data_IF_072473708242
#
_entry.id   IF_072473708242
#
_cell.length_a   1.000
_cell.length_b   1.000
_cell.length_c   1.000
_cell.angle_alpha   90.00
_cell.angle_beta   90.00
_cell.angle_gamma   90.00
#
_symmetry.space_group_name_H-M   'P 1'
#
loop_
_entity.id
_entity.type
_entity.pdbx_description
1 polymer ?
#
# COMPACT_ATOMS: atom_id res chain seq x y z
N UNK A 1 -24.07 40.74 68.42
CA UNK A 1 -25.51 40.93 68.16
C UNK A 1 -25.87 39.58 67.20
N UNK A 2 -26.06 38.25 67.92
CA UNK A 2 -26.66 37.29 67.13
C UNK A 2 -27.96 37.79 66.46
N UNK A 3 -28.26 37.36 65.55
CA UNK A 3 -29.61 36.61 64.94
C UNK A 3 -29.45 35.31 64.00
N UNK A 4 -29.64 34.31 64.37
CA UNK A 4 -30.12 33.04 63.74
C UNK A 4 -31.65 33.02 63.00
N UNK A 5 -31.77 33.16 61.75
CA UNK A 5 -32.69 31.53 61.29
C UNK A 5 -32.61 30.59 60.46
N UNK A 6 -33.24 29.84 60.06
CA UNK A 6 -33.49 28.95 59.40
C UNK A 6 -34.91 28.92 57.90
N UNK A 7 -34.14 28.33 56.67
CA UNK A 7 -35.18 28.04 55.95
C UNK A 7 -34.63 26.45 55.00
N UNK A 8 -35.72 25.86 55.33
CA UNK A 8 -36.38 25.06 54.28
C UNK A 8 -36.58 24.78 53.06
N UNK A 9 -35.76 23.47 53.23
CA UNK A 9 -36.26 22.53 52.11
C UNK A 9 -36.62 22.79 50.27
N UNK A 10 -36.21 22.16 49.40
CA UNK A 10 -36.78 21.05 48.27
C UNK A 10 -35.63 19.96 47.72
N UNK A 11 -36.24 19.08 48.23
CA UNK A 11 -35.52 17.91 47.62
C UNK A 11 -36.72 17.01 46.47
N UNK A 12 -36.37 18.27 45.17
CA UNK A 12 -36.90 17.34 44.18
C UNK A 12 -36.65 15.80 43.60
N UNK A 13 -37.14 15.09 43.97
CA UNK A 13 -37.26 14.10 42.94
C UNK A 13 -37.95 13.62 41.92
N UNK A 14 -37.10 13.96 40.63
CA UNK A 14 -37.55 13.29 39.23
C UNK A 14 -37.15 11.86 39.42
N UNK A 15 -38.56 11.70 39.09
CA UNK A 15 -38.79 10.62 38.17
C UNK A 15 -38.24 10.59 37.08
N UNK A 16 -36.84 9.40 36.76
CA UNK A 16 -37.27 9.32 35.33
C UNK A 16 -37.90 7.77 34.67
N UNK A 17 -38.37 8.22 33.35
CA UNK A 17 -39.43 6.90 33.09
C UNK A 17 -38.21 6.02 32.56
N UNK A 18 -38.15 4.73 33.06
CA UNK A 18 -37.29 3.98 32.24
C UNK A 18 -37.79 3.78 31.14
N UNK A 19 -37.15 4.16 30.29
CA UNK A 19 -37.63 3.68 29.01
C UNK A 19 -36.94 1.82 28.56
N UNK A 20 -37.95 1.37 28.32
CA UNK A 20 -37.61 -0.02 28.12
C UNK A 20 -37.59 -0.02 26.75
N UNK A 21 -36.23 -0.42 26.38
CA UNK A 21 -35.00 -0.10 25.30
C UNK A 21 -35.33 -1.69 24.74
N UNK A 22 -36.07 -1.90 23.44
CA UNK A 22 -36.11 -2.82 22.64
C UNK A 22 -35.22 -2.96 22.39
N UNK A 23 -34.22 -4.67 22.44
CA UNK A 23 -33.17 -4.84 22.55
C UNK A 23 -32.66 -4.37 20.79
N UNK A 24 -32.12 -3.65 20.49
CA UNK A 24 -31.59 -3.52 19.41
C UNK A 24 -31.24 -4.62 18.52
N UNK A 25 -31.65 -4.59 16.94
CA UNK A 25 -31.30 -5.64 16.37
C UNK A 25 -29.46 -5.17 16.23
N UNK A 26 -29.34 -6.52 16.90
CA UNK A 26 -27.91 -6.56 16.57
C UNK A 26 -27.42 -6.08 15.53
N UNK A 27 -26.34 -5.31 14.89
CA UNK A 27 -25.98 -4.63 14.08
C UNK A 27 -25.31 -6.24 13.34
N UNK A 28 -26.20 -6.72 12.28
CA UNK A 28 -25.74 -7.84 11.33
C UNK A 28 -24.14 -7.45 11.29
N UNK A 29 -23.21 -7.85 11.39
CA UNK A 29 -22.13 -7.87 10.73
C UNK A 29 -22.35 -8.46 9.30
N UNK A 30 -22.02 -7.70 8.38
CA UNK A 30 -21.91 -7.89 7.12
C UNK A 30 -21.23 -9.12 6.89
N UNK A 31 -21.71 -10.53 6.59
CA UNK A 31 -20.58 -11.55 6.37
C UNK A 31 -18.90 -11.11 5.34
N UNK A 32 -17.99 -11.23 6.13
CA UNK A 32 -17.00 -10.55 5.51
C UNK A 32 -16.32 -11.31 4.45
N UNK A 33 -17.21 -11.60 3.64
CA UNK A 33 -17.28 -12.40 2.40
C UNK A 33 -16.82 -11.93 1.13
N UNK A 34 -15.53 -12.69 0.82
CA UNK A 34 -14.83 -12.08 -0.65
C UNK A 34 -14.32 -10.92 -1.07
N UNK A 35 -13.15 -10.22 -0.04
CA UNK A 35 -11.92 -9.97 -0.23
C UNK A 35 -10.84 -10.56 -0.43
N UNK A 36 -10.24 -10.37 -1.76
CA UNK A 36 -9.09 -11.40 -1.70
C UNK A 36 -8.27 -11.40 -0.82
N UNK A 37 -7.72 -12.15 -0.46
CA UNK A 37 -6.65 -12.87 0.63
C UNK A 37 -5.57 -12.26 0.38
N UNK A 38 -5.16 -11.67 -1.18
CA UNK A 38 -4.45 -11.20 -1.37
C UNK A 38 -3.76 -10.62 -3.10
N UNK A 39 -2.87 -9.71 -3.40
CA UNK A 39 -3.04 -8.94 -4.62
C UNK A 39 -1.74 -9.26 -5.33
N UNK A 40 -1.47 -8.92 -6.24
CA UNK A 40 0.13 -8.33 -7.41
C UNK A 40 0.13 -7.34 -7.68
N UNK A 41 1.12 -6.53 -8.14
CA UNK A 41 1.14 -5.68 -8.56
C UNK A 41 1.48 -5.73 -10.44
N UNK A 42 1.18 -5.27 -11.03
CA UNK A 42 1.33 -5.15 -12.40
C UNK A 42 1.15 -4.23 -13.17
N UNK A 43 1.54 -3.97 -14.21
CA UNK A 43 1.61 -3.07 -14.95
C UNK A 43 0.65 -2.40 -15.67
N UNK A 44 -0.41 -1.14 -15.60
CA UNK A 44 -1.80 -0.81 -16.25
C UNK A 44 -1.85 -1.10 -17.42
N UNK A 45 -0.45 -0.39 -18.27
CA UNK A 45 -0.77 0.55 -19.65
C UNK A 45 0.61 -0.11 -20.49
N UNK A 46 0.52 -0.18 -22.03
CA UNK A 46 1.02 -0.63 -22.70
C UNK A 46 2.36 0.41 -22.47
N UNK A 47 3.81 -0.26 -22.82
CA UNK A 47 3.95 -1.85 -23.51
C UNK A 47 4.20 -2.72 -22.60
N UNK A 48 3.83 -2.83 -21.72
CA UNK A 48 4.24 -3.88 -20.38
C UNK A 48 2.36 -4.29 -19.76
N UNK A 49 1.51 -4.30 -20.60
CA UNK A 49 0.41 -3.83 -19.68
C UNK A 49 0.29 -5.80 -19.12
N UNK A 50 -0.63 -5.79 -17.85
CA UNK A 50 -0.42 -6.99 -17.40
C UNK A 50 0.61 -7.66 -16.95
N UNK A 51 1.68 -7.27 -17.25
CA UNK A 51 3.01 -8.24 -16.70
C UNK A 51 3.18 -7.00 -15.26
N UNK A 52 3.69 -8.56 -14.35
CA UNK A 52 4.02 -8.37 -12.52
C UNK A 52 5.21 -7.58 -12.60
N UNK A 53 5.37 -6.93 -11.68
CA UNK A 53 6.69 -6.55 -10.71
C UNK A 53 6.80 -8.15 -10.10
N UNK A 54 8.14 -8.05 -10.01
CA UNK A 54 8.73 -8.81 -9.04
C UNK A 54 9.96 -8.27 -8.49
N UNK A 55 10.56 -8.92 -7.60
CA UNK A 55 12.16 -8.55 -7.44
C UNK A 55 12.91 -9.81 -8.16
N UNK A 56 13.78 -8.53 -8.47
CA UNK A 56 15.24 -8.98 -9.12
C UNK A 56 15.82 -9.64 -8.16
N UNK A 57 16.16 -10.89 -8.85
CA UNK A 57 16.95 -11.80 -7.88
C UNK A 57 18.65 -11.47 -7.47
N UNK A 58 19.43 -10.36 -8.23
CA UNK A 58 20.93 -9.84 -8.47
C UNK A 58 20.89 -8.60 -7.24
N UNK A 59 19.89 -7.70 -7.38
CA UNK A 59 19.63 -6.51 -7.12
C UNK A 59 18.98 -6.49 -5.83
N UNK A 60 17.85 -7.06 -5.77
CA UNK A 60 16.42 -7.86 -4.65
C UNK A 60 15.65 -6.39 -4.80
N UNK A 61 15.86 -5.95 -5.46
CA UNK A 61 14.90 -4.37 -6.29
C UNK A 61 13.80 -4.64 -6.86
N UNK A 62 12.81 -3.71 -7.18
CA UNK A 62 11.31 -4.71 -7.64
C UNK A 62 11.72 -3.77 -9.17
N UNK A 63 10.89 -5.05 -10.31
CA UNK A 63 11.33 -4.21 -11.37
C UNK A 63 10.33 -5.46 -12.00
N UNK A 64 10.68 -5.26 -13.67
CA UNK A 64 9.70 -6.30 -14.34
C UNK A 64 10.90 -6.94 -15.25
N UNK A 65 10.77 -8.13 -15.25
CA UNK A 65 11.35 -9.46 -15.70
C UNK A 65 11.74 -9.10 -17.34
N UNK A 66 12.83 -9.65 -17.95
CA UNK A 66 13.30 -9.48 -19.13
C UNK A 66 12.38 -10.76 -19.95
N UNK A 67 11.61 -10.26 -21.02
CA UNK A 67 10.91 -10.81 -21.56
C UNK A 67 11.03 -11.99 -22.45
N UNK A 68 12.27 -12.34 -22.62
CA UNK A 68 12.71 -13.98 -22.99
C UNK A 68 12.91 -15.05 -22.06
N UNK A 69 12.57 -14.44 -21.22
CA UNK A 69 11.99 -15.64 -19.78
C UNK A 69 10.78 -16.09 -20.28
N UNK A 70 10.66 -17.84 -19.74
CA UNK A 70 9.76 -18.42 -20.69
C UNK A 70 10.30 -19.81 -19.76
N UNK A 71 8.89 -20.32 -18.70
CA UNK A 71 7.79 -19.12 -18.62
C UNK A 71 7.93 -17.92 -17.43
N UNK A 72 6.93 -16.70 -17.71
CA UNK A 72 7.32 -15.64 -16.62
C UNK A 72 7.30 -16.60 -15.16
N UNK A 73 8.26 -15.42 -14.58
CA UNK A 73 8.42 -15.42 -13.47
C UNK A 73 7.09 -15.36 -12.73
N UNK A 74 6.49 -16.01 -11.55
CA UNK A 74 5.54 -15.33 -10.28
C UNK A 74 5.44 -13.75 -9.86
N UNK A 75 4.44 -13.14 -10.25
CA UNK A 75 4.81 -11.81 -9.71
C UNK A 75 4.73 -11.64 -8.23
N UNK A 76 5.10 -10.51 -7.80
CA UNK A 76 5.07 -10.39 -6.09
C UNK A 76 3.63 -9.73 -5.81
N UNK A 77 3.56 -10.78 -4.77
CA UNK A 77 2.37 -10.72 -4.09
C UNK A 77 2.25 -10.11 -2.85
N UNK A 78 1.11 -8.93 -2.29
CA UNK A 78 1.40 -8.15 -1.55
C UNK A 78 -0.54 -8.18 -0.91
N UNK A 79 -0.41 -8.07 0.56
CA UNK A 79 -1.61 -7.81 1.64
C UNK A 79 -1.35 -5.88 1.87
N UNK A 80 -2.05 -5.24 1.12
CA UNK A 80 -2.72 -3.58 1.46
C UNK A 80 -2.83 -3.66 2.69
N UNK A 81 -2.40 -2.94 3.61
CA UNK A 81 -2.37 -2.60 5.58
C UNK A 81 -2.82 -0.73 4.82
N UNK A 82 -4.00 -0.50 5.16
CA UNK A 82 -3.96 0.75 5.54
C UNK A 82 -3.88 1.26 7.10
N UNK A 83 -2.73 2.62 6.80
CA UNK A 83 -2.49 3.14 8.09
C UNK A 83 -3.00 3.57 8.68
N UNK A 84 -3.51 3.88 10.02
CA UNK A 84 -4.49 4.40 10.78
C UNK A 84 -4.07 5.82 10.81
N UNK A 85 -5.14 6.73 10.81
CA UNK A 85 -4.71 8.28 11.24
C UNK A 85 -4.25 8.50 10.37
N UNK A 86 -3.67 9.00 9.36
CA UNK A 86 -2.52 9.83 8.41
C UNK A 86 -3.48 10.26 7.13
N UNK A 87 -3.78 10.83 6.98
CA UNK A 87 -4.42 11.83 5.44
C UNK A 87 -3.18 12.85 4.62
N UNK A 88 -3.40 12.42 3.37
CA UNK A 88 -3.90 11.18 2.79
C UNK A 88 -3.68 9.97 3.44
N UNK A 89 -4.87 8.69 2.71
CA UNK A 89 -4.50 7.90 3.89
C UNK A 89 -2.96 6.89 2.95
N UNK A 90 -1.94 7.04 3.89
CA UNK A 90 -1.33 6.01 3.77
C UNK A 90 -1.33 4.36 3.55
N UNK A 91 -0.75 3.45 3.14
CA UNK A 91 -0.84 2.06 3.42
C UNK A 91 0.52 1.40 3.05
N UNK A 92 0.54 0.53 4.08
CA UNK A 92 2.25 -0.73 4.19
C UNK A 92 1.72 -1.71 3.05
N UNK A 93 2.64 -2.39 2.46
CA UNK A 93 2.35 -3.45 1.68
C UNK A 93 2.77 -4.54 1.92
N UNK A 94 2.23 -5.66 2.96
CA UNK A 94 2.51 -6.52 3.34
C UNK A 94 2.85 -7.89 2.87
N UNK A 95 4.25 -8.39 2.49
CA UNK A 95 4.44 -9.48 1.70
C UNK A 95 4.07 -10.99 2.34
N UNK A 96 2.99 -11.93 1.95
CA UNK A 96 3.24 -12.77 2.64
C UNK A 96 3.92 -13.60 2.59
N UNK A 97 4.22 -14.32 4.05
CA UNK A 97 5.28 -15.11 4.42
C UNK A 97 4.48 -16.56 5.59
N UNK A 98 5.20 -17.52 5.22
CA UNK A 98 4.95 -18.63 5.84
C UNK A 98 5.22 -18.73 7.20
N UNK A 99 6.14 -17.85 7.37
CA UNK A 99 6.65 -17.33 8.88
C UNK A 99 5.56 -17.12 9.69
N UNK A 100 5.37 -17.28 11.15
CA UNK A 100 4.77 -17.13 12.39
C UNK A 100 5.74 -16.15 13.07
N UNK A 101 6.95 -16.15 12.81
CA UNK A 101 7.34 -14.65 13.28
C UNK A 101 7.48 -13.22 12.20
N UNK A 102 6.23 -12.58 13.71
CA UNK A 102 5.83 -11.24 13.48
C UNK A 102 7.15 -10.44 13.79
N UNK A 103 8.20 -10.40 14.32
CA UNK A 103 9.46 -9.85 14.06
C UNK A 103 10.21 -9.45 12.98
N UNK A 104 10.27 -10.73 11.95
CA UNK A 104 10.81 -10.20 10.87
C UNK A 104 9.34 -10.41 8.87
N UNK A 105 8.74 -9.75 9.94
CA UNK A 105 7.52 -9.72 8.65
C UNK A 105 7.82 -8.64 7.68
N UNK A 106 7.60 -9.51 6.26
CA UNK A 106 8.27 -8.43 5.20
C UNK A 106 7.06 -7.51 4.80
N UNK A 107 7.52 -6.57 4.70
CA UNK A 107 6.69 -5.13 3.66
C UNK A 107 8.28 -5.19 3.14
N UNK A 108 6.87 -4.34 1.61
CA UNK A 108 7.76 -3.80 0.46
C UNK A 108 7.93 -2.07 0.54
N UNK A 109 9.12 -1.97 1.17
CA UNK A 109 9.38 -0.37 1.52
C UNK A 109 10.14 0.61 0.34
N UNK A 110 9.50 1.96 0.18
CA UNK A 110 9.87 2.47 -0.86
C UNK A 110 11.48 2.75 -0.32
N UNK A 111 12.33 2.65 -0.96
CA UNK A 111 14.03 2.96 -0.83
C UNK A 111 14.55 4.28 -1.46
N UNK A 112 14.31 5.58 -0.30
CA UNK A 112 15.36 6.72 -1.08
C UNK A 112 16.77 6.71 -0.73
N UNK A 113 17.56 7.61 -1.52
CA UNK A 113 19.02 7.56 -1.18
C UNK A 113 18.99 8.11 -0.37
N UNK A 114 19.80 8.23 0.80
CA UNK A 114 20.58 8.35 1.68
C UNK A 114 21.58 9.77 1.38
N UNK A 115 20.77 10.21 1.31
CA UNK A 115 21.73 12.32 0.75
C UNK A 115 21.18 13.00 1.81
N UNK A 116 21.79 14.25 2.10
CA UNK A 116 21.31 15.51 2.50
C UNK A 116 20.47 16.50 1.76
N UNK A 117 20.32 16.03 0.84
CA UNK A 117 18.91 16.84 -0.05
C UNK A 117 17.80 15.97 0.12
N UNK A 118 16.21 17.00 -0.79
CA UNK A 118 15.31 16.08 -0.83
C UNK A 118 15.50 15.10 -1.90
N UNK A 119 14.90 13.88 -1.84
CA UNK A 119 15.22 12.57 -2.71
C UNK A 119 14.09 13.04 -3.64
N UNK A 120 15.08 12.88 -4.65
CA UNK A 120 14.20 13.14 -6.52
C UNK A 120 13.64 11.46 -6.78
N UNK A 121 14.11 10.54 -6.50
CA UNK A 121 13.34 9.36 -6.64
C UNK A 121 13.29 8.29 -5.95
N UNK A 122 12.24 7.52 -5.49
CA UNK A 122 12.81 5.84 -5.03
C UNK A 122 12.56 4.83 -5.73
N UNK A 123 13.39 3.52 -5.33
CA UNK A 123 12.93 2.55 -6.15
C UNK A 123 12.27 1.56 -4.09
N UNK A 124 12.06 0.29 -4.83
CA UNK A 124 11.16 -0.61 -4.02
C UNK A 124 12.01 -1.37 -3.78
N UNK A 125 12.07 -2.02 -2.36
CA UNK A 125 12.34 -3.60 -2.29
C UNK A 125 11.56 -4.06 -1.18
N UNK A 126 11.53 -5.38 -0.39
CA UNK A 126 11.25 -6.57 0.69
C UNK A 126 12.27 -5.67 1.48
N UNK A 127 11.95 -5.24 3.00
CA UNK A 127 12.70 -5.14 3.54
C UNK A 127 11.74 -6.03 5.51
N UNK A 128 12.83 -6.59 6.25
CA UNK A 128 11.57 -7.21 7.18
C UNK A 128 11.62 -6.65 8.53
N UNK A 129 10.61 -6.92 8.91
CA UNK A 129 10.59 -5.28 10.43
C UNK A 129 9.60 -5.95 11.02
N UNK A 130 9.22 -5.39 12.48
CA UNK A 130 8.22 -6.18 13.00
C UNK A 130 6.85 -5.18 12.72
N UNK A 131 6.80 -3.98 12.35
CA UNK A 131 5.75 -3.57 12.09
C UNK A 131 6.05 -2.36 10.91
N UNK A 132 5.50 -2.23 9.94
CA UNK A 132 5.59 -0.94 8.75
C UNK A 132 6.13 0.55 9.05
N UNK A 133 5.31 0.80 10.72
CA UNK A 133 5.44 2.14 10.86
C UNK A 133 7.42 3.02 10.85
N UNK A 134 7.26 4.11 10.35
CA UNK A 134 8.44 4.89 10.44
C UNK A 134 8.99 4.75 11.67
N UNK A 135 8.72 5.20 12.64
CA UNK A 135 9.66 4.66 14.00
C UNK A 135 9.86 3.69 14.01
N UNK A 136 8.99 2.27 13.67
CA UNK A 136 9.56 0.68 13.40
C UNK A 136 10.66 0.95 12.53
N UNK A 137 10.48 1.43 10.95
CA UNK A 137 11.58 1.08 10.30
C UNK A 137 13.09 2.27 10.46
N UNK A 138 12.61 3.12 11.38
CA UNK A 138 14.08 4.26 11.44
C UNK A 138 15.03 3.50 12.82
N UNK A 139 14.47 2.67 13.30
CA UNK A 139 14.98 1.92 15.01
C UNK A 139 15.71 1.30 14.33
N UNK A 140 15.40 -0.01 13.23
CA UNK A 140 15.77 -1.19 12.31
C UNK A 140 16.25 -0.70 10.80
N UNK A 141 16.77 0.67 11.16
CA UNK A 141 17.89 0.66 10.08
C UNK A 141 18.78 -0.26 9.62
N UNK A 142 19.57 -0.70 10.18
CA UNK A 142 20.13 -1.96 9.85
C UNK A 142 19.43 -2.92 8.71
N UNK A 143 18.30 -3.34 8.89
CA UNK A 143 17.50 -3.92 8.08
C UNK A 143 17.36 -3.29 6.60
N UNK A 144 17.27 -2.38 6.29
CA UNK A 144 17.50 -1.38 5.32
C UNK A 144 18.28 -1.46 3.95
N UNK A 145 18.60 -1.54 2.85
CA UNK A 145 19.81 -1.94 2.13
C UNK A 145 20.73 -0.71 2.83
N UNK A 146 22.35 -1.04 2.62
CA UNK A 146 22.87 -0.11 2.96
C UNK A 146 23.01 1.07 2.21
N UNK A 147 23.31 2.28 2.43
CA UNK A 147 23.02 3.96 1.79
C UNK A 147 21.67 4.52 1.20
N UNK A 148 20.56 3.97 1.59
CA UNK A 148 19.56 3.77 1.88
C UNK A 148 18.34 4.09 2.97
N UNK A 149 17.34 4.76 2.90
CA UNK A 149 16.99 5.21 3.82
C UNK A 149 15.22 4.35 3.28
N UNK A 150 14.31 3.82 4.20
CA UNK A 150 13.38 2.92 3.89
C UNK A 150 11.97 3.55 4.20
N UNK A 151 11.34 3.54 3.58
CA UNK A 151 9.54 4.08 4.04
C UNK A 151 8.72 2.46 3.99
N UNK A 152 8.15 1.73 5.16
CA UNK A 152 7.21 0.76 4.59
C UNK A 152 5.89 0.88 4.93
N UNK A 153 5.67 2.28 5.36
CA UNK A 153 4.12 3.04 5.74
C UNK A 153 3.96 4.34 4.48
N UNK A 154 4.25 4.02 3.16
CA UNK A 154 4.68 5.03 2.29
C UNK A 154 3.99 4.86 1.43
N UNK A 155 2.88 4.19 0.89
CA UNK A 155 2.57 3.94 -0.13
C UNK A 155 1.09 4.71 -0.07
N UNK A 156 0.59 4.94 -1.28
CA UNK A 156 -0.99 5.94 -1.91
C UNK A 156 -1.48 4.97 -2.95
N UNK A 157 -2.85 4.85 -2.41
CA UNK A 157 -3.66 3.37 -3.83
C UNK A 157 -4.74 4.60 -3.75
N UNK A 158 -4.73 4.99 -4.88
CA UNK A 158 -5.80 5.87 -5.85
C UNK A 158 -6.49 5.17 -6.82
N UNK A 159 -7.72 6.00 -7.36
CA UNK A 159 -8.68 5.00 -8.33
C UNK A 159 -8.88 5.53 -9.75
N UNK A 160 -7.42 6.42 -9.86
CA UNK A 160 -6.71 6.94 -11.31
C UNK A 160 -8.13 7.84 -11.98
N UNK A 161 -8.92 7.64 -11.33
CA UNK A 161 -9.93 9.06 -12.05
C UNK A 161 -9.48 10.05 -11.89
N UNK A 162 -8.64 10.76 -11.52
CA UNK A 162 -8.21 12.36 -11.30
C UNK A 162 -7.14 12.46 -12.18
N UNK A 163 -6.57 12.06 -13.03
CA UNK A 163 -5.79 12.35 -13.84
C UNK A 163 -6.82 12.69 -15.62
N UNK A 164 -7.52 14.02 -15.29
CA UNK A 164 -7.75 15.03 -16.47
C UNK A 164 -7.87 14.68 -17.78
N UNK A 165 -8.87 13.18 -17.72
CA UNK A 165 -9.71 12.94 -19.15
C UNK A 165 -11.04 12.66 -19.04
N UNK A 166 -11.72 14.19 -18.73
CA UNK A 166 -13.35 14.31 -19.06
C UNK A 166 -13.68 13.96 -20.47
N UNK A 167 -12.81 12.89 -21.06
CA UNK A 167 -13.49 11.92 -22.14
C UNK A 167 -13.95 11.02 -22.05
N UNK A 168 -14.91 10.24 -22.26
CA UNK A 168 -15.15 9.17 -22.47
C UNK A 168 -14.85 7.96 -21.28
N UNK A 169 -15.67 7.94 -20.39
CA UNK A 169 -16.32 6.40 -20.31
C UNK A 169 -17.12 5.97 -19.49
N UNK A 170 -18.62 6.13 -20.07
CA UNK A 170 -20.21 5.81 -19.18
C UNK A 170 -19.96 4.74 -19.01
N UNK A 171 -20.10 4.64 -17.29
CA UNK A 171 -20.09 3.47 -16.45
C UNK A 171 -20.16 2.45 -17.01
N UNK A 172 -18.53 1.98 -16.46
CA UNK A 172 -18.12 0.58 -17.19
C UNK A 172 -19.13 -0.44 -16.13
N UNK A 173 -20.27 -0.79 -16.91
CA UNK A 173 -20.95 -2.22 -16.83
C UNK A 173 -19.72 -3.09 -16.13
N UNK A 174 -19.95 -3.31 -15.39
CA UNK A 174 -19.31 -4.40 -14.31
C UNK A 174 -19.43 -5.55 -14.98
N UNK A 175 -18.76 -6.34 -16.26
CA UNK A 175 -18.61 -7.40 -16.84
C UNK A 175 -18.95 -8.50 -15.16
N UNK A 176 -19.91 -9.43 -14.72
CA UNK A 176 -19.84 -10.66 -13.89
C UNK A 176 -18.57 -10.91 -14.22
N UNK A 177 -17.87 -11.20 -13.25
CA UNK A 177 -16.71 -12.06 -13.23
C UNK A 177 -15.30 -11.05 -13.80
N UNK A 178 -15.17 -9.89 -13.59
CA UNK A 178 -14.11 -9.16 -14.30
C UNK A 178 -13.81 -8.75 -12.73
N UNK A 179 -12.62 -9.04 -12.43
CA UNK A 179 -12.13 -8.70 -11.18
C UNK A 179 -11.34 -7.17 -11.14
N UNK A 180 -12.19 -6.07 -10.43
CA UNK A 180 -11.78 -5.04 -11.08
C UNK A 180 -10.35 -4.52 -9.64
N UNK A 181 -9.54 -3.93 -10.31
CA UNK A 181 -7.99 -3.43 -9.88
C UNK A 181 -8.30 -2.81 -8.51
N UNK A 182 -7.58 -3.06 -7.15
CA UNK A 182 -7.77 -1.91 -6.00
C UNK A 182 -7.73 -0.65 -5.99
N UNK A 183 -6.95 -0.36 -7.26
CA UNK A 183 -6.43 0.97 -7.44
C UNK A 183 -5.06 0.79 -7.99
N UNK A 184 -4.72 2.24 -7.99
CA UNK A 184 -3.20 2.33 -8.45
C UNK A 184 -2.18 3.20 -7.41
N UNK A 185 -0.75 2.25 -7.64
CA UNK A 185 0.21 2.27 -6.41
C UNK A 185 0.96 3.91 -6.86
N UNK A 186 1.09 4.33 -5.84
CA UNK A 186 2.24 5.54 -5.87
C UNK A 186 2.69 5.70 -4.51
N UNK A 187 4.17 6.35 -4.94
CA UNK A 187 4.74 7.08 -3.47
C UNK A 187 4.23 8.31 -2.57
N UNK A 188 3.75 8.07 -1.07
CA UNK A 188 3.41 9.41 -0.90
C UNK A 188 4.32 10.45 -0.34
N UNK A 189 5.59 9.99 -0.83
CA UNK A 189 6.43 11.25 0.29
C UNK A 189 6.69 12.44 -0.82
N UNK A 190 6.59 12.11 -2.17
CA UNK A 190 6.41 13.04 -3.38
C UNK A 190 5.82 13.30 -4.59
N UNK A 191 5.48 13.92 -5.12
CA UNK A 191 4.43 14.07 -6.22
C UNK A 191 5.31 13.55 -7.43
N UNK A 192 5.02 12.70 -8.15
CA UNK A 192 5.90 12.04 -9.36
C UNK A 192 4.88 10.85 -9.94
N UNK A 193 5.72 10.02 -10.92
CA UNK A 193 5.44 9.05 -11.74
C UNK A 193 6.10 8.29 -11.49
N UNK A 194 5.32 6.67 -11.77
CA UNK A 194 6.51 5.23 -12.07
C UNK A 194 7.20 5.98 -13.53
N UNK A 195 8.74 5.22 -13.69
CA UNK A 195 9.25 4.99 -14.79
C UNK A 195 10.28 3.72 -14.22
N UNK A 196 9.82 2.66 -15.70
CA UNK A 196 10.68 1.60 -16.44
C UNK A 196 12.19 1.97 -16.54
N UNK A 197 13.02 1.62 -15.91
CA UNK A 197 14.63 1.53 -16.74
C UNK A 197 15.55 0.61 -16.87
N UNK A 198 16.07 0.45 -18.00
CA UNK A 198 16.68 -0.76 -18.22
C UNK A 198 18.16 -0.96 -17.86
N UNK A 199 18.50 -0.71 -16.83
CA UNK A 199 19.99 -0.33 -15.81
C UNK A 199 20.14 -2.25 -14.72
N UNK A 200 18.48 -2.93 -14.73
CA UNK A 200 19.11 -4.28 -13.56
C UNK A 200 20.06 -5.05 -14.76
N UNK A 201 21.37 -5.28 -13.91
CA UNK A 201 22.34 -6.16 -14.27
C UNK A 201 22.22 -7.34 -15.24
N UNK A 202 23.25 -8.31 -15.83
CA UNK A 202 22.72 -9.61 -16.31
C UNK A 202 21.56 -9.26 -17.04
N UNK A 203 20.95 -8.37 -17.82
CA UNK A 203 19.71 -8.04 -18.56
C UNK A 203 18.62 -8.82 -18.15
N UNK A 204 18.36 -8.97 -16.18
CA UNK A 204 17.23 -9.70 -15.69
C UNK A 204 16.24 -8.79 -16.12
N UNK A 205 16.43 -7.58 -16.72
CA UNK A 205 14.80 -6.96 -17.13
C UNK A 205 15.40 -5.03 -17.31
N UNK A 206 13.97 -4.79 -16.40
CA UNK A 206 13.82 -3.22 -16.43
C UNK A 206 13.96 -2.80 -14.52
N UNK A 207 14.44 -2.07 -13.83
CA UNK A 207 14.29 -1.78 -12.85
C UNK A 207 13.13 -0.92 -12.64
N UNK A 208 12.04 -0.48 -11.58
CA UNK A 208 10.62 0.90 -11.56
C UNK A 208 10.98 1.41 -10.62
N UNK A 209 11.29 3.09 -11.01
CA UNK A 209 11.24 4.24 -9.74
C UNK A 209 10.15 4.80 -9.90
N UNK A 210 10.02 5.39 -8.86
CA UNK A 210 8.83 6.49 -8.61
C UNK A 210 10.02 7.62 -8.80
N UNK A 211 9.24 8.53 -9.70
CA UNK A 211 10.19 9.95 -10.30
C UNK A 211 9.66 11.09 -9.87
N UNK A 212 10.32 12.13 -9.54
CA UNK A 212 9.66 13.48 -8.68
C UNK A 212 9.48 13.80 -10.18
N UNK A 213 8.33 14.96 -10.37
CA UNK A 213 7.91 15.86 -11.41
C UNK A 213 8.43 17.01 -12.07
N UNK A 214 9.47 17.33 -11.16
CA UNK A 214 10.45 18.09 -11.15
C UNK A 214 11.65 17.95 -11.35
N UNK A 215 12.15 16.03 -11.36
CA UNK A 215 13.63 15.49 -11.39
C UNK A 215 13.57 15.22 -12.73
N UNK A 216 13.08 15.07 -14.06
CA UNK A 216 12.94 14.76 -15.30
C UNK A 216 14.80 14.89 -16.25
N UNK A 217 15.75 15.53 -15.59
CA UNK A 217 16.72 15.50 -16.09
C UNK A 217 17.49 15.83 -15.37
N UNK A 218 17.52 15.70 -14.13
CA UNK A 218 18.82 16.39 -12.97
C UNK A 218 19.84 15.42 -13.18
N UNK A 219 21.22 15.37 -12.86
CA UNK A 219 21.65 14.73 -12.27
C UNK A 219 21.70 13.10 -11.47
N UNK A 220 22.12 11.95 -12.14
CA UNK A 220 21.84 10.92 -10.60
C UNK A 220 20.30 10.90 -10.51
N UNK A 221 19.28 11.22 -11.25
CA UNK A 221 18.00 10.86 -11.21
C UNK A 221 17.97 9.74 -12.62
N UNK A 222 17.41 8.54 -11.86
CA UNK A 222 16.58 7.22 -13.14
C UNK A 222 15.77 7.79 -14.33
N UNK A 223 16.00 7.93 -15.65
CA UNK A 223 15.23 8.10 -16.78
C UNK A 223 14.59 6.74 -17.36
N UNK A 224 13.80 6.79 -18.14
CA UNK A 224 13.03 5.45 -18.17
C UNK A 224 12.06 5.78 -19.16
N UNK A 225 11.61 4.83 -18.75
CA UNK A 225 9.95 4.46 -19.71
C UNK A 225 8.74 4.92 -19.12
N UNK A 226 7.89 5.84 -19.07
CA UNK A 226 6.58 5.89 -17.85
C UNK A 226 5.99 4.50 -17.96
N UNK A 227 5.41 4.43 -16.65
CA UNK A 227 4.91 2.99 -16.46
C UNK A 227 3.37 3.79 -15.29
N UNK A 228 1.99 3.12 -15.37
CA UNK A 228 1.35 2.79 -14.55
C UNK A 228 1.20 1.51 -13.50
N UNK A 229 1.51 1.43 -12.40
CA UNK A 229 1.25 0.29 -11.20
C UNK A 229 -0.13 0.35 -11.10
N UNK A 230 -1.06 -1.09 -11.11
CA UNK A 230 -1.68 -1.28 -10.72
C UNK A 230 -1.98 -2.34 -9.95
N UNK A 231 -2.57 -2.70 -8.71
CA UNK A 231 -2.95 -3.62 -7.52
C UNK A 231 -4.49 -4.52 -7.82
N UNK A 232 -4.39 -5.32 -8.35
CA UNK A 232 -4.94 -6.66 -8.58
C UNK A 232 -4.74 -7.83 -8.00
N UNK A 233 -6.00 -7.84 -7.62
CA UNK A 233 -6.25 -9.13 -7.38
C UNK A 233 -6.09 -10.72 -7.66
N UNK A 234 -5.32 -11.48 -6.03
CA UNK A 234 -4.68 -12.67 -7.16
C UNK A 234 -5.92 -13.45 -7.53
N UNK A 235 -5.86 -14.60 -8.12
CA UNK A 235 -6.97 -15.15 -8.84
C UNK A 235 -7.17 -16.67 -7.66
N UNK A 236 -6.38 -16.79 -6.92
CA UNK A 236 -6.64 -18.09 -5.89
C UNK A 236 -7.30 -17.66 -4.59
N UNK A 237 -8.37 -17.11 -4.70
CA UNK A 237 -9.72 -17.39 -3.31
C UNK A 237 -9.23 -18.63 -2.28
N UNK A 238 -8.44 -19.23 -3.73
CA UNK A 238 -7.72 -20.86 -2.38
C UNK A 238 -6.49 -20.67 -1.61
N UNK A 239 -6.89 -20.30 -0.64
CA UNK A 239 -5.70 -19.40 -0.10
C UNK A 239 -4.92 -21.40 0.58
N UNK A 240 -3.84 -20.78 0.67
CA UNK A 240 -2.54 -21.92 1.24
C UNK A 240 -3.47 -22.95 1.93
N UNK A 241 -3.97 -23.76 1.91
CA UNK A 241 -4.52 -24.77 2.10
C UNK A 241 -4.42 -26.39 1.45
N UNK A 242 -3.50 -26.35 0.63
CA UNK A 242 -3.41 -27.55 -0.40
C UNK A 242 -2.60 -28.46 0.38
N UNK A 243 -3.12 -29.57 1.55
CA UNK A 243 -2.66 -30.28 2.46
C UNK A 243 -1.85 -30.90 1.86
N UNK A 244 -0.71 -31.48 2.27
CA UNK A 244 0.43 -32.21 2.03
C UNK A 244 0.15 -33.94 2.90
#
# INVERSE_FOLDING_TARGET
MQFLLPGITALLLALLPLSSAAPAASPQLLPLQDLPSSYILQVAQHPWQGRPLLQLPTTHLIGLENFTIHPPSAGLTVLPIRIPKQEPPLYALRIPSPSDDLTNTPYLAALLPASNGKPKWASAAPIFVPDPTGETVRKWRDRCPRGWECGADAWVIYSGTDAGDESQSAGSVCVAGERQPLGKLAYGGFNGHWEAVKDAPNSEGWHVYWIAEDAGKEPGVPVGTRVEIEIVPTKDGRGWGGSV
#
